data_IF_567397983490
#
_entry.id   IF_567397983490
#
_cell.length_a   1.000
_cell.length_b   1.000
_cell.length_c   1.000
_cell.angle_alpha   90.00
_cell.angle_beta   90.00
_cell.angle_gamma   90.00
#
_symmetry.space_group_name_H-M   'P 1'
#
loop_
_entity.id
_entity.type
_entity.pdbx_description
1 polymer ?
#
# COMPACT_ATOMS: atom_id res chain seq x y z
N UNK A 1 -3.77 16.45 18.60
CA UNK A 1 -5.00 16.03 17.43
C UNK A 1 -4.83 14.56 16.67
N UNK A 2 -5.65 14.29 16.25
CA UNK A 2 -5.95 13.07 16.31
C UNK A 2 -6.84 12.75 14.77
N UNK A 3 -6.14 12.52 13.60
CA UNK A 3 -7.30 12.91 11.92
C UNK A 3 -6.99 11.41 11.68
N UNK A 4 -8.65 11.28 11.61
CA UNK A 4 -8.99 9.46 10.49
C UNK A 4 -9.42 9.93 9.22
N UNK A 5 -9.21 9.00 8.68
CA UNK A 5 -9.55 9.30 6.92
C UNK A 5 -9.74 7.84 6.90
N UNK A 6 -11.12 7.26 5.66
CA UNK A 6 -11.19 5.98 5.63
C UNK A 6 -11.91 6.29 4.19
N UNK A 7 -11.44 5.34 3.26
CA UNK A 7 -12.45 5.37 1.69
C UNK A 7 -12.51 3.85 1.23
N UNK A 8 -13.39 4.24 0.31
CA UNK A 8 -13.88 2.84 -0.21
C UNK A 8 -13.98 3.04 -2.04
N UNK A 9 -13.06 2.42 -2.92
CA UNK A 9 -13.67 2.33 -4.36
C UNK A 9 -13.75 0.79 -4.56
N UNK A 10 -14.65 1.31 -5.50
CA UNK A 10 -15.31 -0.16 -6.37
C UNK A 10 -14.80 0.23 -7.71
N UNK A 11 -14.37 -1.11 -8.60
CA UNK A 11 -14.17 -1.07 -9.71
C UNK A 11 -14.43 -2.33 -10.46
N UNK A 12 -15.04 -1.84 -11.26
CA UNK A 12 -16.04 -3.11 -12.20
C UNK A 12 -15.63 -2.93 -13.94
N UNK A 13 -13.93 -3.02 -13.86
CA UNK A 13 -13.53 -2.86 -15.15
C UNK A 13 -13.35 -4.11 -16.02
N UNK A 14 -13.29 -3.79 -17.18
CA UNK A 14 -13.66 -5.11 -18.07
C UNK A 14 -12.96 -4.65 -19.32
N UNK A 15 -12.02 -6.15 -19.90
CA UNK A 15 -11.74 -5.46 -21.63
C UNK A 15 -13.26 -5.35 -22.47
N UNK A 16 -13.26 -4.40 -23.04
CA UNK A 16 -14.16 -4.29 -24.32
C UNK A 16 -14.04 -5.05 -25.52
N UNK A 17 -13.13 -5.73 -25.56
CA UNK A 17 -12.93 -6.51 -26.76
C UNK A 17 -13.90 -8.04 -26.57
N UNK A 18 -13.35 -8.39 -25.46
CA UNK A 18 -13.42 -9.83 -25.20
C UNK A 18 -14.27 -9.98 -23.74
N UNK A 19 -15.00 -8.99 -23.17
CA UNK A 19 -15.95 -8.99 -22.31
C UNK A 19 -15.33 -9.53 -20.85
N UNK A 20 -14.12 -9.97 -20.83
CA UNK A 20 -13.22 -10.12 -19.56
C UNK A 20 -13.07 -9.13 -18.75
N UNK A 21 -12.37 -9.24 -17.47
CA UNK A 21 -12.09 -8.74 -16.48
C UNK A 21 -10.79 -7.79 -16.66
N UNK A 22 -10.50 -6.85 -16.77
CA UNK A 22 -8.78 -6.18 -16.67
C UNK A 22 -7.53 -7.10 -15.33
N UNK A 23 -7.20 -6.67 -16.13
CA UNK A 23 -6.20 -7.50 -14.96
C UNK A 23 -5.57 -6.43 -14.35
N UNK A 24 -4.48 -7.00 -13.46
CA UNK A 24 -3.66 -5.72 -12.08
C UNK A 24 -4.86 -5.03 -11.12
N UNK A 25 -6.28 -5.09 -11.57
CA UNK A 25 -7.14 -3.98 -10.59
C UNK A 25 -7.87 -5.00 -9.56
N UNK A 26 -7.66 -4.17 -8.60
CA UNK A 26 -8.55 -4.77 -7.15
C UNK A 26 -10.27 -4.25 -7.24
N UNK A 27 -11.30 -5.51 -7.37
CA UNK A 27 -12.77 -5.02 -7.64
C UNK A 27 -13.19 -4.33 -6.33
N UNK A 28 -12.31 -4.38 -5.42
CA UNK A 28 -12.71 -3.14 -4.02
C UNK A 28 -11.49 -3.02 -3.42
N UNK A 29 -11.47 -2.10 -3.02
CA UNK A 29 -10.20 -1.51 -1.76
C UNK A 29 -10.42 -0.09 -1.33
N UNK A 30 -10.28 -0.89 -0.01
CA UNK A 30 -10.76 0.30 1.50
C UNK A 30 -9.54 0.63 1.95
N UNK A 31 -9.78 1.68 2.04
CA UNK A 31 -8.31 2.64 2.83
C UNK A 31 -8.97 3.03 4.44
N UNK A 32 -7.71 3.16 4.95
CA UNK A 32 -7.93 3.50 6.30
C UNK A 32 -6.60 4.47 6.70
N UNK A 33 -6.76 5.41 7.28
CA UNK A 33 -5.64 5.74 7.86
C UNK A 33 -5.90 6.51 9.34
N UNK A 34 -4.74 6.57 9.83
CA UNK A 34 -5.12 7.31 10.95
C UNK A 34 -3.95 8.17 11.57
N UNK A 35 -3.77 9.63 12.12
CA UNK A 35 -2.78 10.17 12.35
C UNK A 35 -2.64 10.93 13.25
N UNK A 36 -1.43 11.04 14.01
CA UNK A 36 -1.37 11.69 15.75
C UNK A 36 -0.73 12.90 15.79
N UNK A 37 -0.71 14.26 15.58
CA UNK A 37 0.05 15.28 15.46
C UNK A 37 -0.27 15.98 16.78
N UNK A 38 0.79 15.64 18.06
CA UNK A 38 0.47 16.42 18.88
C UNK A 38 1.08 17.87 18.83
N UNK A 39 0.81 18.93 19.76
CA UNK A 39 0.51 20.66 19.74
C UNK A 39 2.37 20.79 19.71
N UNK A 40 3.05 19.92 20.40
CA UNK A 40 4.70 20.30 20.77
C UNK A 40 5.23 19.93 19.34
N UNK A 41 5.60 20.22 18.24
CA UNK A 41 6.96 19.95 17.28
C UNK A 41 7.56 19.26 17.65
N UNK A 42 8.20 19.04 19.04
CA UNK A 42 9.09 18.07 19.37
C UNK A 42 9.18 16.75 20.00
N UNK A 43 7.65 16.31 19.67
CA UNK A 43 6.88 15.10 20.03
C UNK A 43 6.95 14.41 18.67
N UNK A 44 6.53 13.29 19.35
CA UNK A 44 6.94 11.81 17.71
C UNK A 44 4.84 12.08 17.16
N UNK A 45 5.03 12.77 15.99
CA UNK A 45 3.99 12.59 15.22
C UNK A 45 3.95 11.09 14.79
N UNK A 46 3.03 10.43 14.69
CA UNK A 46 3.18 8.88 14.44
C UNK A 46 1.37 9.00 13.41
N UNK A 47 2.01 8.26 12.08
CA UNK A 47 0.95 8.05 11.04
C UNK A 47 0.78 6.48 10.53
N UNK A 48 -0.20 5.62 10.73
CA UNK A 48 -0.62 4.44 9.97
C UNK A 48 -1.78 4.75 8.71
N UNK A 49 -1.10 4.03 8.12
CA UNK A 49 -2.05 3.85 6.47
C UNK A 49 -2.59 2.33 6.36
N UNK A 50 -3.55 1.93 6.21
CA UNK A 50 -4.02 0.78 5.84
C UNK A 50 -4.87 0.69 4.40
N UNK A 51 -4.11 -0.33 3.40
CA UNK A 51 -4.95 -0.59 2.01
C UNK A 51 -5.12 -1.59 2.06
N UNK A 52 -6.77 -1.90 1.75
CA UNK A 52 -7.31 -3.53 1.36
C UNK A 52 -7.60 -3.75 0.23
N UNK A 53 -7.11 -4.68 -0.66
CA UNK A 53 -7.24 -5.44 -1.82
C UNK A 53 -8.34 -6.14 -1.69
N UNK A 54 -9.69 -6.23 -2.50
CA UNK A 54 -10.52 -7.24 -2.39
C UNK A 54 -10.82 -7.84 -3.69
N UNK A 55 -10.68 -8.68 -4.43
CA UNK A 55 -10.88 -9.41 -5.85
C UNK A 55 -10.07 -8.60 -6.58
N UNK A 56 -8.42 -8.37 -5.84
CA UNK A 56 -7.38 -8.29 -7.29
C UNK A 56 -6.93 -9.66 -8.16
N UNK A 57 -7.06 -8.85 -9.83
CA UNK A 57 -7.10 -10.24 -10.66
C UNK A 57 -6.07 -10.08 -11.34
N UNK A 58 -5.11 -11.02 -11.45
CA UNK A 58 -4.34 -10.97 -12.09
C UNK A 58 -3.18 -12.71 -12.77
N UNK A 59 -2.54 -12.35 -13.66
CA UNK A 59 -1.41 -13.38 -13.64
C UNK A 59 -1.04 -13.78 -13.03
N UNK A 60 -1.12 -15.16 -12.68
CA UNK A 60 -0.46 -15.63 -11.75
C UNK A 60 0.98 -16.38 -12.27
N UNK A 61 1.42 -16.23 -13.33
CA UNK A 61 2.56 -16.75 -14.16
C UNK A 61 2.91 -18.04 -14.92
N UNK A 62 1.56 -18.60 -14.85
CA UNK A 62 1.89 -20.33 -15.03
C UNK A 62 1.25 -20.10 -15.93
N UNK A 63 1.88 -20.98 -17.04
CA UNK A 63 1.22 -21.41 -18.40
C UNK A 63 0.72 -22.71 -18.46
N UNK A 64 -0.47 -22.70 -19.12
CA UNK A 64 -1.38 -23.68 -19.21
C UNK A 64 -0.67 -24.63 -20.61
N UNK A 65 -0.96 -25.77 -20.71
CA UNK A 65 -0.31 -26.25 -22.20
C UNK A 65 -0.96 -25.74 -23.28
N UNK A 66 -0.30 -25.39 -24.08
CA UNK A 66 -0.85 -24.21 -25.41
C UNK A 66 -0.44 -22.42 -24.92
N UNK A 67 0.07 -22.55 -24.07
CA UNK A 67 0.78 -21.03 -24.09
C UNK A 67 -0.25 -19.93 -23.42
N UNK A 68 -1.75 -20.52 -22.60
CA UNK A 68 -2.54 -19.29 -22.35
C UNK A 68 -2.22 -19.87 -20.73
N UNK A 69 -2.48 -18.43 -20.36
CA UNK A 69 -1.81 -17.85 -18.98
C UNK A 69 -3.46 -17.70 -17.67
N UNK A 70 -2.69 -18.57 -16.73
CA UNK A 70 -4.40 -18.45 -15.78
C UNK A 70 -3.87 -16.99 -14.91
N UNK A 71 -5.22 -17.03 -14.46
CA UNK A 71 -5.43 -15.76 -13.71
C UNK A 71 -6.11 -16.47 -12.34
N UNK A 72 -5.75 -15.88 -11.68
CA UNK A 72 -6.44 -15.55 -10.39
C UNK A 72 -6.64 -14.26 -9.60
N UNK A 73 -7.53 -14.86 -8.87
CA UNK A 73 -7.90 -13.39 -7.68
C UNK A 73 -7.31 -13.49 -6.30
N UNK A 74 -7.12 -12.94 -5.41
CA UNK A 74 -6.58 -12.79 -4.62
C UNK A 74 -6.50 -11.22 -3.38
N UNK A 75 -7.27 -11.57 -2.41
CA UNK A 75 -7.14 -10.59 -1.31
C UNK A 75 -6.07 -10.64 -1.00
N UNK A 76 -5.78 -8.85 -0.49
CA UNK A 76 -4.63 -8.79 -0.01
C UNK A 76 -4.44 -7.72 1.15
N UNK A 77 -3.58 -6.98 1.78
CA UNK A 77 -4.03 -6.36 2.80
C UNK A 77 -2.28 -5.61 3.28
N UNK A 78 -2.09 -4.46 2.61
CA UNK A 78 -0.99 -3.52 3.22
C UNK A 78 -1.27 -2.61 4.27
N UNK A 79 -0.38 -2.48 5.22
CA UNK A 79 -0.38 -1.42 6.05
C UNK A 79 1.29 -1.07 6.38
N UNK A 80 1.35 0.60 6.47
CA UNK A 80 2.13 1.36 6.87
C UNK A 80 2.17 2.07 7.92
N UNK A 81 3.45 2.40 8.34
CA UNK A 81 3.37 3.07 9.90
C UNK A 81 4.60 3.79 9.66
N UNK A 82 4.77 5.16 9.87
CA UNK A 82 5.73 6.54 9.75
C UNK A 82 5.38 7.40 11.17
N UNK A 83 7.05 7.48 11.86
CA UNK A 83 6.68 8.36 12.74
C UNK A 83 7.82 9.69 12.67
N UNK A 84 7.51 10.72 13.01
CA UNK A 84 8.37 11.33 12.86
C UNK A 84 8.47 12.68 13.98
N UNK A 85 9.61 13.38 14.16
CA UNK A 85 9.94 15.03 15.22
C UNK A 85 10.68 15.73 14.92
N UNK A 86 10.87 16.60 15.09
CA UNK A 86 11.48 18.00 15.40
C UNK A 86 12.79 17.30 16.22
N UNK A 87 13.58 17.63 16.21
CA UNK A 87 15.18 17.63 16.73
C UNK A 87 15.19 18.88 17.04
N UNK A 88 15.06 19.87 16.35
CA UNK A 88 15.33 21.06 16.88
C UNK A 88 14.44 21.90 15.64
N UNK A 89 14.35 23.12 15.65
CA UNK A 89 13.76 24.43 14.45
C UNK A 89 13.72 24.09 13.46
N UNK A 90 14.99 23.33 12.99
CA UNK A 90 15.37 23.58 11.42
C UNK A 90 15.58 21.71 11.26
N UNK A 91 15.99 20.81 11.92
CA UNK A 91 15.92 19.55 11.83
C UNK A 91 14.69 18.89 11.91
N UNK A 92 14.08 17.53 11.46
CA UNK A 92 13.09 16.63 11.15
C UNK A 92 13.87 15.61 10.87
N UNK A 93 13.42 14.60 11.53
CA UNK A 93 13.91 13.20 11.42
C UNK A 93 12.75 11.99 11.41
N UNK A 94 12.51 11.43 10.18
CA UNK A 94 11.56 10.12 10.34
C UNK A 94 11.68 9.18 9.93
N UNK A 95 11.00 8.30 10.29
CA UNK A 95 11.29 6.95 10.53
C UNK A 95 9.78 5.79 9.75
N UNK A 96 10.10 5.26 8.88
CA UNK A 96 8.66 4.65 8.24
C UNK A 96 9.26 3.07 7.72
N UNK A 97 8.47 2.49 8.23
CA UNK A 97 7.91 0.87 7.87
C UNK A 97 6.72 0.25 7.02
N UNK A 98 7.04 0.11 5.43
CA UNK A 98 6.20 -0.40 4.57
C UNK A 98 5.65 -1.74 4.79
N UNK A 99 4.54 -1.70 4.17
CA UNK A 99 4.24 -3.58 4.41
C UNK A 99 4.46 -3.82 5.88
N UNK A 100 3.94 -3.48 6.70
CA UNK A 100 4.30 -4.11 8.61
C UNK A 100 4.05 -5.49 7.96
N UNK A 101 3.11 -6.05 7.66
CA UNK A 101 2.43 -7.95 7.58
C UNK A 101 3.85 -8.71 6.76
N UNK A 102 4.48 -7.39 5.94
CA UNK A 102 5.57 -8.29 4.70
C UNK A 102 4.66 -8.95 4.11
N UNK A 103 3.92 -8.51 3.43
CA UNK A 103 3.16 -9.32 2.58
C UNK A 103 3.80 -9.08 0.72
N UNK A 104 4.33 -10.73 0.58
CA UNK A 104 5.00 -10.56 -0.80
C UNK A 104 4.16 -11.47 -1.80
N UNK A 105 4.62 -10.82 -3.21
CA UNK A 105 4.30 -12.14 -4.21
C UNK A 105 2.15 -12.05 -4.48
N UNK A 106 2.25 -11.06 -5.60
CA UNK A 106 0.89 -11.27 -6.27
C UNK A 106 1.06 -11.94 -7.24
N UNK A 107 2.40 -12.77 -7.41
CA UNK A 107 2.21 -14.02 -8.63
C UNK A 107 3.45 -13.01 -8.83
N UNK A 108 4.37 -14.34 -9.91
CA UNK A 108 5.79 -14.14 -11.02
C UNK A 108 5.91 -12.98 -11.04
N UNK A 109 5.02 -12.39 -11.63
CA UNK A 109 5.22 -11.43 -12.71
C UNK A 109 4.98 -9.77 -11.74
N UNK A 110 5.11 -10.00 -10.61
CA UNK A 110 4.30 -8.20 -9.86
C UNK A 110 5.53 -7.90 -9.31
N UNK A 111 6.21 -7.41 -10.17
CA UNK A 111 7.33 -6.28 -9.84
C UNK A 111 7.39 -5.50 -8.49
N UNK A 112 6.26 -5.08 -7.78
CA UNK A 112 5.96 -4.03 -7.34
C UNK A 112 6.42 -4.26 -5.68
N UNK A 113 6.18 -5.62 -5.57
CA UNK A 113 5.92 -5.96 -4.05
C UNK A 113 7.49 -6.40 -3.22
N UNK A 114 8.06 -5.64 -2.80
CA UNK A 114 9.45 -5.68 -2.36
C UNK A 114 9.60 -6.41 -0.79
N UNK A 115 7.83 -6.81 -0.60
CA UNK A 115 7.61 -6.84 0.75
C UNK A 115 7.69 -5.39 2.02
N UNK A 116 8.35 -6.80 3.41
CA UNK A 116 8.73 -5.06 4.54
C UNK A 116 9.70 -4.50 3.68
N UNK A 117 9.75 -2.80 3.72
CA UNK A 117 10.68 -2.02 3.74
C UNK A 117 10.90 -0.81 4.99
N UNK A 118 11.83 -0.41 5.54
CA UNK A 118 12.17 0.31 6.19
C UNK A 118 12.57 1.52 5.70
N UNK A 119 12.25 2.47 6.38
CA UNK A 119 12.59 3.45 5.92
C UNK A 119 13.60 4.57 6.92
N UNK A 120 14.88 5.49 6.66
CA UNK A 120 14.80 6.31 7.82
C UNK A 120 15.12 7.79 7.30
N UNK A 121 14.41 8.81 7.67
CA UNK A 121 15.13 10.21 6.53
C UNK A 121 15.51 11.15 7.85
N UNK A 122 15.91 12.56 7.30
CA UNK A 122 16.52 13.69 7.70
C UNK A 122 15.65 14.79 6.81
N UNK A 123 15.05 15.71 7.17
CA UNK A 123 15.16 17.19 6.83
C UNK A 123 15.74 18.26 7.52
N UNK A 124 16.75 18.83 6.60
CA UNK A 124 17.09 20.41 7.34
C UNK A 124 16.51 20.89 6.61
N UNK A 125 16.70 22.37 7.16
CA UNK A 125 15.68 23.52 6.98
C UNK A 125 17.03 24.66 6.91
N UNK A 126 17.51 25.27 6.11
CA UNK A 126 18.71 26.21 5.86
C UNK A 126 17.92 27.59 6.32
#
# INVERSE_FOLDING_TARGET
>A
NIYLNAGYTFLDAKDKTNGTRLKDRAKHQVTFGVSYQPENIYAWDLSFDLVSNIGYYFNNGDKSTMGNFVYETKDFTIANIMASRHLNKDTKIYLGIDNISNHQNFGPYSDGNLGRLYRVGMEYKF
#
